data_IF_604181389845
#
_entry.id   IF_604181389845
#
_cell.length_a   1.000
_cell.length_b   1.000
_cell.length_c   1.000
_cell.angle_alpha   90.00
_cell.angle_beta   90.00
_cell.angle_gamma   90.00
#
_symmetry.space_group_name_H-M   'P 1'
#
loop_
_entity.id
_entity.type
_entity.pdbx_description
1 polymer ?
#
# COMPACT_ATOMS: atom_id res chain seq x y z
N UNK A 1 17.40 -27.79 -7.39
CA UNK A 1 16.70 -26.36 -6.53
C UNK A 1 17.62 -26.81 -4.83
N UNK A 2 18.57 -25.54 -4.79
CA UNK A 2 18.68 -25.65 -2.80
C UNK A 2 17.20 -25.63 -2.14
N UNK A 3 16.33 -26.77 -1.76
CA UNK A 3 15.24 -25.77 -1.23
C UNK A 3 15.37 -25.01 0.27
N UNK A 4 16.76 -25.86 0.81
CA UNK A 4 16.93 -24.73 2.52
C UNK A 4 17.29 -23.08 2.32
N UNK A 5 16.62 -22.39 2.87
CA UNK A 5 16.06 -21.26 2.98
C UNK A 5 17.73 -20.79 3.71
N UNK A 6 18.26 -19.58 3.26
CA UNK A 6 19.56 -18.84 4.09
C UNK A 6 18.72 -18.76 5.51
N UNK A 7 20.02 -18.42 6.77
CA UNK A 7 19.11 -18.36 7.92
C UNK A 7 19.23 -16.78 7.95
N UNK A 8 17.86 -16.65 8.59
CA UNK A 8 17.22 -15.07 8.99
C UNK A 8 16.46 -14.69 7.49
N UNK A 9 16.82 -15.50 6.32
CA UNK A 9 16.19 -14.98 5.54
C UNK A 9 14.40 -15.69 5.45
N UNK A 10 13.83 -14.93 4.67
CA UNK A 10 12.39 -14.92 3.92
C UNK A 10 12.42 -15.76 2.55
N UNK A 11 11.49 -16.55 1.82
CA UNK A 11 11.64 -17.07 0.68
C UNK A 11 11.57 -15.60 -0.11
N UNK A 12 11.17 -14.43 -0.01
CA UNK A 12 11.13 -13.38 -0.90
C UNK A 12 12.90 -12.85 -1.24
N UNK A 13 13.38 -12.63 -0.20
CA UNK A 13 14.55 -12.65 0.05
C UNK A 13 15.43 -13.50 -1.27
N UNK A 14 15.34 -14.79 -0.41
CA UNK A 14 16.57 -15.86 -1.52
C UNK A 14 15.85 -15.92 -2.76
N UNK A 15 14.57 -15.49 -3.64
CA UNK A 15 14.27 -15.29 -4.73
C UNK A 15 14.81 -14.24 -5.40
N UNK A 16 15.16 -13.16 -4.74
CA UNK A 16 15.74 -11.89 -5.45
C UNK A 16 17.41 -12.48 -5.30
N UNK A 17 17.86 -13.21 -4.01
CA UNK A 17 19.40 -13.63 -3.97
C UNK A 17 19.77 -14.80 -5.05
N UNK A 18 18.93 -16.06 -5.33
CA UNK A 18 19.53 -16.95 -6.27
C UNK A 18 18.97 -16.28 -7.61
N UNK A 19 18.26 -15.41 -8.47
CA UNK A 19 17.67 -15.35 -9.60
C UNK A 19 18.06 -13.68 -9.89
N UNK A 20 18.44 -12.55 -9.20
CA UNK A 20 17.88 -11.14 -9.38
C UNK A 20 19.21 -11.06 -10.89
N UNK A 21 20.33 -11.86 -10.81
CA UNK A 21 21.24 -11.58 -12.12
C UNK A 21 20.66 -12.31 -13.22
N UNK A 22 20.35 -13.37 -13.15
CA UNK A 22 19.77 -14.03 -14.32
C UNK A 22 18.59 -12.95 -14.67
N UNK A 23 17.34 -12.35 -13.75
CA UNK A 23 16.15 -11.77 -14.01
C UNK A 23 16.86 -10.61 -15.16
N UNK A 24 18.38 -9.40 -14.52
CA UNK A 24 17.87 -8.84 -15.25
C UNK A 24 19.01 -8.79 -16.82
N UNK A 25 19.43 -10.32 -17.05
CA UNK A 25 19.38 -10.57 -18.46
C UNK A 25 18.50 -10.84 -19.17
N UNK A 26 17.28 -11.14 -18.48
CA UNK A 26 16.16 -11.25 -19.34
C UNK A 26 15.40 -9.70 -19.54
N UNK A 27 15.95 -8.84 -18.49
CA UNK A 27 15.04 -7.78 -18.66
C UNK A 27 16.38 -6.41 -18.35
N UNK A 28 16.69 -5.84 -19.19
CA UNK A 28 17.73 -5.19 -19.39
C UNK A 28 17.67 -3.79 -18.94
N UNK A 29 16.00 -3.16 -18.55
CA UNK A 29 15.53 -2.10 -18.36
C UNK A 29 16.14 -2.07 -16.93
N UNK A 30 15.77 -3.53 -16.09
CA UNK A 30 16.43 -3.08 -14.53
C UNK A 30 17.86 -3.58 -14.24
N UNK A 31 18.99 -3.71 -15.46
CA UNK A 31 19.91 -3.89 -15.07
C UNK A 31 20.78 -2.31 -15.14
N UNK A 32 20.56 -1.82 -13.69
CA UNK A 32 20.84 -0.76 -13.34
C UNK A 32 21.52 -0.73 -11.78
N UNK A 33 22.48 0.27 -11.86
CA UNK A 33 23.64 0.65 -10.32
C UNK A 33 21.83 0.71 -9.14
N UNK A 34 21.15 1.59 -9.41
CA UNK A 34 19.63 1.97 -8.89
C UNK A 34 19.12 0.35 -8.72
N UNK A 35 18.99 -0.26 -9.59
CA UNK A 35 17.93 -1.43 -9.00
C UNK A 35 19.33 -2.36 -8.29
N UNK A 36 20.34 -2.42 -8.64
CA UNK A 36 21.19 -3.28 -7.74
C UNK A 36 21.14 -2.39 -6.24
N UNK A 37 21.53 -1.26 -5.90
CA UNK A 37 21.34 -1.05 -4.88
C UNK A 37 20.09 -1.09 -3.60
N UNK A 38 18.93 -0.89 -4.52
CA UNK A 38 17.78 -1.44 -3.64
C UNK A 38 17.72 -2.80 -3.39
N UNK A 39 17.82 -3.62 -4.02
CA UNK A 39 17.96 -5.16 -3.89
C UNK A 39 18.63 -5.54 -2.84
N UNK A 40 19.98 -4.73 -3.14
CA UNK A 40 21.16 -5.24 -1.92
C UNK A 40 20.91 -4.68 -0.50
N UNK A 41 19.99 -3.56 -0.63
CA UNK A 41 19.78 -3.10 0.80
C UNK A 41 18.46 -3.77 0.96
N UNK A 42 17.40 -4.17 0.18
CA UNK A 42 16.64 -5.44 0.65
C UNK A 42 17.27 -6.69 1.17
N UNK A 43 18.18 -7.27 0.41
CA UNK A 43 18.79 -8.62 1.18
C UNK A 43 19.56 -8.20 2.68
N UNK A 44 20.19 -7.31 2.50
CA UNK A 44 20.90 -6.53 4.06
C UNK A 44 19.70 -6.59 5.14
N UNK A 45 18.71 -6.05 4.89
CA UNK A 45 17.60 -5.65 5.87
C UNK A 45 17.38 -6.73 6.92
N UNK A 46 18.08 -6.26 7.97
CA UNK A 46 17.98 -7.43 9.51
C UNK A 46 19.06 -7.67 9.71
N UNK A 47 19.71 -7.45 8.73
CA UNK A 47 21.17 -8.35 9.55
C UNK A 47 22.11 -6.94 10.21
N UNK A 48 22.42 -6.76 11.66
CA UNK A 48 22.99 -5.74 12.40
C UNK A 48 24.37 -5.29 11.24
N UNK A 49 25.08 -6.66 10.96
CA UNK A 49 26.53 -6.28 10.46
C UNK A 49 26.47 -5.64 9.09
N UNK A 50 25.09 -5.63 8.22
CA UNK A 50 25.34 -5.10 6.91
C UNK A 50 24.66 -4.07 6.82
N UNK A 51 23.66 -3.88 7.45
CA UNK A 51 23.13 -2.77 7.82
C UNK A 51 22.79 -1.54 8.93
N UNK A 52 23.79 -2.01 9.71
CA UNK A 52 23.83 -1.14 11.31
C UNK A 52 22.63 -2.04 12.03
N UNK A 53 22.93 -1.34 13.29
CA UNK A 53 22.16 -1.57 14.67
C UNK A 53 21.84 -0.26 15.88
N UNK A 54 21.09 -0.25 16.00
CA UNK A 54 21.23 0.20 17.38
C UNK A 54 21.08 -0.76 18.96
N UNK A 55 22.64 -0.03 20.00
CA UNK A 55 22.90 -1.01 20.79
C UNK A 55 22.10 0.31 22.27
N UNK A 56 21.29 -0.75 22.41
CA UNK A 56 20.50 -0.60 23.52
C UNK A 56 20.84 -1.13 25.23
N UNK A 57 20.99 -0.55 26.21
CA UNK A 57 21.92 -0.50 27.20
C UNK A 57 21.04 0.17 28.21
N UNK A 58 21.05 -0.78 29.23
CA UNK A 58 20.07 -0.27 31.03
C UNK A 58 21.09 1.08 31.37
N UNK A 59 20.37 2.44 31.60
CA UNK A 59 20.61 3.33 32.17
C UNK A 59 20.98 3.67 33.28
N UNK A 60 20.88 2.23 33.93
CA UNK A 60 21.16 2.44 35.46
C UNK A 60 22.18 1.46 35.90
N UNK A 61 22.18 0.25 35.57
CA UNK A 61 23.46 -0.36 35.56
C UNK A 61 24.42 -0.25 34.08
N UNK A 62 23.92 0.18 33.70
CA UNK A 62 24.91 -0.27 31.81
C UNK A 62 24.72 -1.55 31.51
N UNK A 63 24.36 -2.67 32.42
CA UNK A 63 24.51 -4.12 31.81
C UNK A 63 22.86 -4.58 31.06
N UNK A 64 22.89 -5.41 30.33
CA UNK A 64 21.66 -5.71 29.52
C UNK A 64 22.27 -5.39 27.80
N UNK A 65 22.59 -5.79 26.76
CA UNK A 65 23.02 -5.57 25.54
C UNK A 65 21.78 -6.14 24.46
N UNK A 66 20.74 -5.07 23.88
CA UNK A 66 20.21 -5.36 23.07
C UNK A 66 20.37 -5.03 21.49
N UNK A 67 20.40 -5.26 20.79
CA UNK A 67 20.70 -4.94 19.34
C UNK A 67 19.31 -5.16 18.49
N UNK A 68 19.34 -4.10 17.74
CA UNK A 68 18.25 -3.61 17.10
C UNK A 68 19.12 -3.12 15.62
N UNK A 69 18.82 -4.46 14.38
CA UNK A 69 18.92 -4.12 13.26
C UNK A 69 18.29 -3.05 12.59
N UNK A 70 18.67 -1.88 12.33
CA UNK A 70 18.42 -0.70 10.98
C UNK A 70 17.33 -1.67 10.11
N UNK A 71 16.54 -0.77 9.99
CA UNK A 71 15.82 -1.17 8.67
C UNK A 71 16.29 -0.11 7.24
N UNK A 72 16.06 -1.37 5.93
CA UNK A 72 16.69 -0.87 4.58
C UNK A 72 15.57 0.47 4.11
N UNK A 73 14.34 0.73 4.58
CA UNK A 73 13.10 1.51 4.55
C UNK A 73 12.78 1.19 3.06
N UNK A 74 13.44 0.38 2.55
CA UNK A 74 13.35 -0.36 0.90
C UNK A 74 11.74 -0.62 0.81
N UNK A 75 11.09 -0.03 -0.36
CA UNK A 75 9.67 -0.35 -1.03
C UNK A 75 9.59 -2.05 -1.16
N UNK A 76 10.56 -2.46 -1.68
CA UNK A 76 10.92 -4.16 -1.87
C UNK A 76 11.30 -5.08 -0.69
N UNK A 77 11.14 -4.48 0.46
CA UNK A 77 11.04 -5.18 1.03
C UNK A 77 9.92 -5.48 2.00
N UNK A 78 9.91 -6.63 2.10
CA UNK A 78 8.40 -7.13 2.91
C UNK A 78 8.53 -6.66 4.12
N UNK A 79 9.75 -7.14 5.03
CA UNK A 79 9.66 -6.34 6.44
C UNK A 79 9.57 -5.10 6.66
N UNK A 80 10.01 -3.83 5.87
CA UNK A 80 9.78 -2.45 6.40
C UNK A 80 8.37 -2.22 5.26
N UNK A 81 7.98 -3.09 4.23
CA UNK A 81 6.00 -2.65 3.92
C UNK A 81 5.45 -3.36 5.11
N UNK A 82 5.90 -4.00 5.81
CA UNK A 82 4.73 -4.73 6.75
C UNK A 82 4.42 -3.30 7.93
N UNK A 83 5.74 -2.66 8.37
CA UNK A 83 5.54 -1.53 9.05
C UNK A 83 4.73 -0.34 8.44
N UNK A 84 5.22 -0.28 7.46
CA UNK A 84 3.72 1.21 6.79
C UNK A 84 2.85 0.82 6.55
N UNK A 85 2.25 -0.50 6.06
CA UNK A 85 1.08 -0.86 6.27
C UNK A 85 0.01 -1.35 8.14
N UNK A 86 1.04 -0.96 9.06
CA UNK A 86 0.93 -1.43 10.26
C UNK A 86 0.37 0.14 10.62
N UNK A 87 1.25 1.00 9.64
CA UNK A 87 1.27 2.07 10.41
C UNK A 87 -0.09 2.72 10.17
N UNK A 88 -0.42 2.79 8.41
CA UNK A 88 -1.53 3.19 7.78
C UNK A 88 -2.78 2.49 8.09
N UNK A 89 -2.45 1.07 8.88
CA UNK A 89 -4.24 0.72 9.44
C UNK A 89 -4.63 1.52 10.71
N UNK A 90 -3.14 1.62 11.35
CA UNK A 90 -3.32 1.89 12.73
C UNK A 90 -4.04 4.07 12.43
N UNK A 91 -3.58 4.63 11.62
CA UNK A 91 -3.85 5.71 11.15
C UNK A 91 -5.14 6.08 10.67
N UNK A 92 -5.10 4.64 10.04
CA UNK A 92 -7.18 5.03 9.33
C UNK A 92 -7.95 4.63 10.91
N UNK A 93 -7.28 3.75 11.16
CA UNK A 93 -8.44 3.15 12.38
C UNK A 93 -8.56 4.92 13.24
N UNK A 94 -7.97 5.31 13.36
CA UNK A 94 -8.35 6.46 14.09
C UNK A 94 -9.68 7.61 12.95
N UNK A 95 -9.50 7.33 11.76
CA UNK A 95 -10.37 8.20 11.27
C UNK A 95 -11.54 7.29 10.81
N UNK A 96 -11.78 6.30 11.05
CA UNK A 96 -13.31 5.61 11.25
C UNK A 96 -13.96 6.20 12.51
N UNK A 97 -15.02 6.26 12.52
CA UNK A 97 -16.26 7.11 13.34
C UNK A 97 -16.62 5.98 13.78
N UNK A 98 -16.63 5.76 15.01
CA UNK A 98 -17.95 4.76 15.75
C UNK A 98 -18.90 4.71 15.20
N UNK A 99 -20.37 4.09 15.46
CA UNK A 99 -21.45 3.97 14.77
C UNK A 99 -21.88 4.11 13.62
N UNK A 100 -20.86 4.54 12.31
CA UNK A 100 -20.93 4.20 11.31
C UNK A 100 -20.57 3.40 10.51
N UNK A 101 -21.58 3.04 9.44
CA UNK A 101 -21.21 1.69 9.07
C UNK A 101 -20.57 2.01 7.91
N UNK A 102 -19.54 1.93 7.49
CA UNK A 102 -18.52 1.50 6.37
C UNK A 102 -18.68 0.36 4.91
N UNK A 103 -18.98 0.66 3.84
CA UNK A 103 -19.24 -0.36 2.60
C UNK A 103 -17.93 0.06 1.76
N UNK A 104 -17.41 -1.08 1.40
CA UNK A 104 -16.46 -1.66 0.18
C UNK A 104 -16.39 -1.31 -0.91
N UNK A 105 -16.11 -0.57 -1.72
CA UNK A 105 -16.56 -0.54 -3.36
C UNK A 105 -15.19 -0.62 -3.90
N UNK A 106 -15.59 -1.16 -4.99
CA UNK A 106 -14.91 -1.24 -6.28
C UNK A 106 -14.72 -0.69 -7.47
N UNK A 107 -13.66 -0.12 -7.47
CA UNK A 107 -14.03 0.93 -8.87
C UNK A 107 -12.99 0.29 -9.77
N UNK A 108 -13.02 -0.21 -11.20
CA UNK A 108 -12.11 -0.84 -11.73
C UNK A 108 -12.09 -0.29 -13.14
N UNK A 109 -11.06 -0.35 -14.06
CA UNK A 109 -10.89 0.32 -15.17
C UNK A 109 -11.14 -0.69 -16.51
N UNK A 110 -11.92 -0.74 -17.84
CA UNK A 110 -12.11 -1.39 -18.69
C UNK A 110 -10.94 -1.78 -19.30
N UNK A 111 -10.84 -2.94 -19.24
CA UNK A 111 -9.88 -3.71 -20.12
C UNK A 111 -8.99 -3.04 -21.02
N UNK A 112 -9.83 -2.18 -22.20
CA UNK A 112 -9.51 -1.51 -22.91
C UNK A 112 -8.62 -0.13 -23.38
N UNK A 113 -8.72 -0.02 -22.04
CA UNK A 113 -8.13 1.37 -21.35
C UNK A 113 -6.80 1.32 -20.69
N UNK A 114 -6.36 -0.05 -20.52
CA UNK A 114 -5.51 -0.48 -19.43
C UNK A 114 -4.30 -0.39 -20.23
N UNK A 115 -3.91 -0.69 -21.12
CA UNK A 115 -2.65 -0.10 -21.99
C UNK A 115 -2.69 1.19 -22.13
N UNK A 116 -3.27 2.12 -22.50
CA UNK A 116 -3.30 3.62 -21.90
C UNK A 116 -2.59 4.23 -20.65
N UNK A 117 -2.67 3.41 -20.18
CA UNK A 117 -2.94 3.74 -18.61
C UNK A 117 -1.25 3.56 -17.97
N UNK A 118 -1.12 1.94 -18.40
CA UNK A 118 0.61 1.67 -18.78
C UNK A 118 1.24 2.29 -19.33
N UNK A 119 1.20 2.97 -19.83
CA UNK A 119 2.20 3.94 -21.01
C UNK A 119 2.19 5.13 -20.05
N UNK A 120 0.79 5.41 -19.74
CA UNK A 120 0.78 7.20 -19.34
C UNK A 120 0.97 7.43 -18.02
N UNK A 121 1.03 6.11 -16.95
CA UNK A 121 0.53 5.79 -15.66
C UNK A 121 1.13 7.12 -14.98
N UNK A 122 2.11 7.67 -15.04
CA UNK A 122 2.51 8.49 -13.92
C UNK A 122 1.91 9.49 -13.77
N UNK A 123 0.56 9.74 -14.76
CA UNK A 123 -0.49 10.85 -15.41
C UNK A 123 -1.74 10.22 -14.99
N UNK A 124 -2.11 9.41 -15.49
CA UNK A 124 -3.75 8.77 -15.34
C UNK A 124 -3.63 7.93 -13.92
N UNK A 125 -3.11 7.20 -13.30
CA UNK A 125 -3.33 7.16 -12.40
C UNK A 125 -3.86 7.75 -11.61
N UNK A 126 -2.95 8.96 -11.12
CA UNK A 126 -3.66 10.30 -10.39
C UNK A 126 -4.94 10.61 -11.05
N UNK A 127 -5.54 10.86 -12.50
CA UNK A 127 -6.71 11.25 -13.04
C UNK A 127 -7.53 10.31 -12.30
N UNK A 128 -7.28 8.66 -11.97
CA UNK A 128 -8.22 7.58 -12.08
C UNK A 128 -8.92 7.82 -10.52
N UNK A 129 -7.52 8.15 -9.55
CA UNK A 129 -8.32 8.57 -8.14
C UNK A 129 -9.10 9.49 -8.12
N UNK A 130 -8.91 10.93 -8.98
CA UNK A 130 -9.64 12.18 -9.12
C UNK A 130 -10.88 11.65 -9.56
N UNK A 131 -11.26 10.78 -10.66
CA UNK A 131 -12.45 10.51 -11.28
C UNK A 131 -12.95 9.21 -10.04
N UNK A 132 -12.27 8.22 -9.49
CA UNK A 132 -13.35 7.90 -8.34
C UNK A 132 -13.50 8.49 -7.79
N UNK A 133 -13.03 9.82 -6.93
CA UNK A 133 -13.20 11.38 -6.01
C UNK A 133 -14.97 11.19 -6.50
N UNK A 134 -14.64 12.08 -7.86
CA UNK A 134 -15.85 12.44 -8.28
C UNK A 134 -16.75 11.64 -8.50
N UNK A 135 -16.63 10.20 -8.78
CA UNK A 135 -17.68 9.62 -9.26
C UNK A 135 -18.60 9.17 -7.67
N UNK A 136 -18.07 9.45 -6.70
CA UNK A 136 -18.56 8.81 -5.38
C UNK A 136 -18.72 10.56 -5.06
N UNK A 137 -18.63 11.65 -5.23
CA UNK A 137 -19.64 12.80 -4.67
C UNK A 137 -20.57 13.06 -5.51
N UNK A 138 -20.84 12.82 -6.95
CA UNK A 138 -21.74 12.45 -7.96
C UNK A 138 -22.53 11.47 -7.14
N UNK A 139 -22.80 10.34 -7.15
CA UNK A 139 -23.12 8.98 -6.20
C UNK A 139 -23.68 9.60 -5.31
N UNK A 140 -23.64 10.65 -3.92
CA UNK A 140 -23.92 10.97 -2.84
C UNK A 140 -24.86 12.02 -3.09
N UNK A 141 -24.43 12.61 -4.41
CA UNK A 141 -25.41 13.90 -4.44
C UNK A 141 -26.74 13.42 -5.25
N UNK A 142 -26.76 12.36 -5.82
CA UNK A 142 -28.20 11.84 -6.72
C UNK A 142 -28.47 10.97 -5.65
N UNK A 143 -27.94 10.33 -4.92
CA UNK A 143 -29.08 9.33 -4.15
C UNK A 143 -29.85 9.66 -2.60
N UNK A 144 -29.31 10.90 -2.17
CA UNK A 144 -30.09 11.44 -1.40
C UNK A 144 -31.04 12.67 -1.73
N UNK A 145 -30.87 13.08 -3.21
CA UNK A 145 -32.05 14.44 -3.58
C UNK A 145 -31.95 15.45 -2.15
N UNK A 146 -30.87 15.35 -1.61
CA UNK A 146 -29.98 16.45 -0.37
C UNK A 146 -28.68 16.14 -0.67
N UNK A 147 -28.22 17.23 -0.18
CA UNK A 147 -26.56 17.44 -0.12
C UNK A 147 -25.91 16.93 0.62
N UNK A 148 -25.78 15.34 0.68
CA UNK A 148 -24.71 14.82 1.75
C UNK A 148 -23.72 14.93 1.41
N UNK A 149 -22.81 14.92 2.62
CA UNK A 149 -21.46 14.58 2.36
C UNK A 149 -20.98 13.27 3.01
N UNK A 150 -20.77 12.28 1.91
CA UNK A 150 -20.03 11.18 2.48
C UNK A 150 -18.65 11.66 2.61
N UNK A 151 -18.38 10.11 3.81
CA UNK A 151 -16.58 10.20 3.90
C UNK A 151 -16.14 8.39 2.96
N UNK A 152 -14.93 8.96 2.83
CA UNK A 152 -14.59 8.05 2.25
C UNK A 152 -12.97 7.77 1.82
N UNK A 153 -12.56 6.62 1.86
CA UNK A 153 -10.60 6.32 1.42
C UNK A 153 -10.74 5.98 0.12
N UNK A 154 -9.79 5.72 -0.29
CA UNK A 154 -9.44 5.71 -1.41
C UNK A 154 -7.88 5.03 -2.03
N UNK A 155 -7.97 3.60 -2.18
CA UNK A 155 -7.24 2.94 -2.38
C UNK A 155 -6.02 2.52 -3.84
N UNK A 156 -5.55 2.76 -4.02
CA UNK A 156 -5.21 2.69 -6.06
C UNK A 156 -4.06 1.05 -5.79
N UNK A 157 -5.20 0.45 -6.32
CA UNK A 157 -4.37 -0.87 -6.89
C UNK A 157 -3.73 -1.13 -8.34
N UNK A 158 -2.55 -1.02 -8.50
CA UNK A 158 -2.34 -0.94 -10.16
C UNK A 158 -2.26 -2.34 -10.74
N UNK A 159 -2.19 -3.34 -9.48
CA UNK A 159 -1.90 -4.91 -10.15
C UNK A 159 -3.16 -5.88 -9.78
N UNK A 160 -3.50 -6.60 -10.64
CA UNK A 160 -4.53 -7.99 -10.27
C UNK A 160 -3.54 -8.75 -9.59
N UNK A 161 -4.63 -9.80 -8.70
CA UNK A 161 -4.50 -11.20 -8.22
C UNK A 161 -3.04 -11.59 -9.09
N UNK A 162 -2.70 -11.79 -9.98
CA UNK A 162 -2.42 -12.44 -11.10
C UNK A 162 -0.85 -11.77 -11.54
N UNK A 163 -1.04 -10.48 -10.72
CA UNK A 163 0.66 -10.06 -11.28
C UNK A 163 0.04 -9.28 -12.40
N UNK A 164 -0.76 -9.18 -13.30
CA UNK A 164 -1.36 -8.08 -14.40
C UNK A 164 -1.44 -7.08 -14.19
N UNK A 165 -1.32 -5.75 -15.13
CA UNK A 165 -1.48 -4.36 -14.86
C UNK A 165 -2.89 -4.55 -15.06
N UNK A 166 -3.59 -3.49 -13.93
CA UNK A 166 -4.94 -4.19 -13.94
C UNK A 166 -5.79 -2.71 -12.97
N UNK A 167 -5.17 -1.35 -13.08
CA UNK A 167 -5.40 -0.92 -12.17
C UNK A 167 -7.25 -0.58 -12.09
N UNK A 168 -7.11 -0.56 -10.41
CA UNK A 168 -8.37 -0.23 -9.97
C UNK A 168 -8.71 0.27 -7.72
N UNK A 169 -9.94 1.03 -8.15
CA UNK A 169 -9.65 1.35 -6.92
C UNK A 169 -10.20 0.92 -5.60
N UNK A 170 -9.97 0.64 -4.61
CA UNK A 170 -10.46 0.45 -3.35
C UNK A 170 -11.05 1.48 -2.72
N UNK A 171 -12.31 1.38 -2.14
CA UNK A 171 -12.94 2.70 -1.99
C UNK A 171 -13.81 2.19 -0.41
N UNK A 172 -13.17 2.44 0.67
CA UNK A 172 -14.31 2.44 2.25
C UNK A 172 -15.01 3.39 2.05
N UNK A 173 -16.11 3.33 1.53
CA UNK A 173 -17.18 4.51 1.68
C UNK A 173 -18.58 4.54 3.11
N UNK A 174 -18.43 5.67 3.51
CA UNK A 174 -19.96 5.53 4.60
C UNK A 174 -21.03 4.81 3.83
N UNK A 175 -21.78 4.77 4.70
CA UNK A 175 -23.56 4.27 4.32
C UNK A 175 -24.38 5.34 4.80
N UNK A 176 -23.84 6.80 4.20
CA UNK A 176 -24.58 7.72 4.74
C UNK A 176 -23.47 8.89 4.46
N UNK A 177 -24.37 10.20 4.92
CA UNK A 177 -23.69 10.97 4.95
C UNK A 177 -23.84 11.95 5.75
N UNK A 178 -23.46 13.53 6.16
CA UNK A 178 -23.63 14.82 6.72
C UNK A 178 -24.69 15.77 6.03
N UNK A 179 -25.67 15.69 6.19
CA UNK A 179 -26.49 17.03 5.93
C UNK A 179 -26.14 18.33 6.57
N UNK A 180 -25.85 19.13 5.90
CA UNK A 180 -25.14 20.61 6.21
C UNK A 180 -26.18 21.40 7.05
N UNK A 181 -27.17 21.10 6.48
CA UNK A 181 -28.74 21.78 6.54
C UNK A 181 -29.67 21.77 7.82
N UNK A 182 -29.70 20.43 8.06
CA UNK A 182 -30.62 19.97 9.35
C UNK A 182 -29.42 19.22 10.49
N UNK A 183 -27.94 19.90 10.19
CA UNK A 183 -27.39 19.50 11.18
C UNK A 183 -26.85 17.59 11.62
N UNK A 184 -27.10 16.98 10.95
CA UNK A 184 -27.25 15.82 11.23
C UNK A 184 -26.47 14.63 10.64
N UNK A 185 -26.25 13.48 11.17
CA UNK A 185 -25.69 12.62 10.05
C UNK A 185 -27.08 11.64 9.54
N UNK A 186 -27.04 11.26 8.27
CA UNK A 186 -28.09 10.61 7.47
C UNK A 186 -27.86 9.46 7.09
N UNK A 187 -28.03 8.52 7.37
CA UNK A 187 -27.72 6.59 7.35
C UNK A 187 -28.53 6.48 5.70
N UNK A 188 -27.60 5.61 5.15
CA UNK A 188 -28.64 5.51 4.00
C UNK A 188 -28.54 3.75 3.99
N UNK A 189 -29.95 3.42 4.04
CA UNK A 189 -29.36 1.21 4.22
C UNK A 189 -29.23 0.62 3.31
N UNK A 190 -29.47 1.71 2.10
CA UNK A 190 -28.83 0.71 0.61
C UNK A 190 -27.68 1.71 -0.54
N UNK A 191 -26.90 1.51 -0.25
CA UNK A 191 -25.97 1.81 -1.57
C UNK A 191 -25.91 1.06 -2.57
N UNK A 192 -26.58 1.43 -3.94
CA UNK A 192 -26.61 0.75 -5.19
C UNK A 192 -25.40 0.24 -5.48
#
# INVERSE_FOLDING_TARGET
MNTELTPGWNVFKQIFHDHWDEFKQFNPRYDTAYYDELVNKMLACGNPEQIGYLDYRCLDCGQGKHLVAMSCKSALCLRCAKVYVDEFVSHLSHNLHEGVIYRHTVLTLPAMLRDTFYYHSSTLLSELMRCGVRCMDEFFSDLSRQSLKGGYIVVLHTHGRNGQFNPHLHLIATSGGWDATAERWVHLEYLP
#
